data_IF_345244970888
#
_entry.id   IF_345244970888
#
_cell.length_a   1.000
_cell.length_b   1.000
_cell.length_c   1.000
_cell.angle_alpha   90.00
_cell.angle_beta   90.00
_cell.angle_gamma   90.00
#
_symmetry.space_group_name_H-M   'P 1'
#
loop_
_entity.id
_entity.type
_entity.pdbx_description
1 polymer ?
#
# COMPACT_ATOMS: atom_id res chain seq x y z
N UNK A 1 24.15 -12.72 -18.64
CA UNK A 1 22.53 -13.08 -18.53
C UNK A 1 22.42 -13.20 -17.27
N UNK A 2 21.94 -12.57 -16.12
CA UNK A 2 21.91 -12.64 -14.70
C UNK A 2 20.69 -12.67 -14.42
N UNK A 3 20.09 -14.31 -14.33
CA UNK A 3 18.76 -14.83 -13.84
C UNK A 3 18.78 -14.72 -12.55
N UNK A 4 17.88 -13.84 -12.09
CA UNK A 4 17.60 -13.24 -10.93
C UNK A 4 15.88 -13.84 -10.50
N UNK A 5 15.52 -14.73 -10.88
CA UNK A 5 13.93 -14.99 -10.41
C UNK A 5 14.11 -14.59 -9.02
N UNK A 6 13.88 -13.47 -7.56
CA UNK A 6 13.49 -13.58 -6.34
C UNK A 6 14.30 -12.70 -5.86
N UNK A 7 13.39 -11.68 -4.94
CA UNK A 7 13.41 -10.90 -3.88
C UNK A 7 14.67 -10.35 -3.66
N UNK A 8 14.99 -9.20 -4.28
CA UNK A 8 15.51 -7.92 -3.77
C UNK A 8 15.35 -6.90 -2.45
N UNK A 9 13.71 -7.17 -2.87
CA UNK A 9 13.23 -6.18 -2.22
C UNK A 9 11.77 -6.60 -1.07
N UNK A 10 11.42 -6.45 0.09
CA UNK A 10 10.43 -6.66 0.05
C UNK A 10 9.06 -6.01 1.02
N UNK A 11 8.18 -5.92 1.23
CA UNK A 11 7.09 -4.54 1.69
C UNK A 11 6.01 -5.87 2.37
N UNK A 12 5.33 -5.55 3.99
CA UNK A 12 4.42 -5.89 4.69
C UNK A 12 3.01 -5.62 3.74
N UNK A 13 2.80 -4.91 3.33
CA UNK A 13 1.45 -4.64 2.45
C UNK A 13 1.38 -2.92 2.17
N UNK A 14 0.62 -2.57 2.05
CA UNK A 14 -0.06 -1.65 1.30
C UNK A 14 -0.99 -0.57 2.10
N UNK A 15 -0.63 0.63 2.01
CA UNK A 15 -1.25 1.86 3.12
C UNK A 15 -2.29 2.44 2.32
N UNK A 16 -3.53 3.00 2.61
CA UNK A 16 -4.69 3.74 2.07
C UNK A 16 -4.57 4.89 2.65
N UNK A 17 -4.97 5.87 1.69
CA UNK A 17 -5.37 7.10 2.30
C UNK A 17 -6.84 7.89 1.63
N UNK A 18 -8.07 7.98 1.82
CA UNK A 18 -8.64 9.05 1.40
C UNK A 18 -8.65 10.49 1.32
N UNK A 19 -8.96 11.01 0.38
CA UNK A 19 -9.27 12.45 0.57
C UNK A 19 -10.57 13.06 -0.27
N UNK A 20 -11.63 13.42 1.33
CA UNK A 20 -12.86 14.36 0.29
C UNK A 20 -12.13 15.68 -0.78
N UNK A 21 -11.65 15.95 -0.85
CA UNK A 21 -11.36 17.28 -2.37
C UNK A 21 -10.26 16.38 -2.69
N UNK A 22 -9.91 15.12 -3.35
CA UNK A 22 -8.57 15.04 -4.10
C UNK A 22 -8.28 15.31 -5.34
N UNK A 23 -9.63 16.50 -6.03
CA UNK A 23 -9.65 16.97 -7.06
C UNK A 23 -10.59 18.02 -7.18
N UNK A 24 -10.82 18.83 -8.01
CA UNK A 24 -11.52 19.79 -8.90
C UNK A 24 -11.82 20.02 -10.47
N UNK A 25 -13.08 19.56 -10.22
CA UNK A 25 -13.05 19.54 -11.89
C UNK A 25 -14.45 20.59 -12.19
N UNK A 26 -13.93 20.94 -12.91
CA UNK A 26 -15.29 22.62 -13.45
C UNK A 26 -15.60 23.47 -11.51
N UNK A 27 -14.93 23.13 -10.72
CA UNK A 27 -15.26 23.90 -9.19
C UNK A 27 -15.67 23.28 -8.27
N UNK A 28 -15.76 21.63 -9.01
CA UNK A 28 -16.43 20.52 -8.16
C UNK A 28 -15.35 20.40 -7.44
N UNK A 29 -15.55 19.74 -5.65
CA UNK A 29 -14.55 18.82 -5.56
C UNK A 29 -15.30 17.48 -5.46
N UNK A 30 -13.76 16.49 -5.98
CA UNK A 30 -14.14 15.12 -5.83
C UNK A 30 -13.38 13.96 -5.28
N UNK A 31 -14.05 13.22 -4.17
CA UNK A 31 -13.12 12.70 -3.01
C UNK A 31 -12.16 11.34 -4.28
N UNK A 32 -11.49 11.13 -3.47
CA UNK A 32 -10.20 9.72 -4.22
C UNK A 32 -9.55 9.12 -3.33
N UNK A 33 -8.87 8.18 -3.81
CA UNK A 33 -7.76 7.16 -3.08
C UNK A 33 -6.29 7.56 -3.72
N UNK A 34 -5.55 7.19 -2.46
CA UNK A 34 -4.12 6.99 -3.13
C UNK A 34 -3.70 5.86 -2.00
N UNK A 35 -2.73 5.70 -2.69
CA UNK A 35 -2.32 4.29 -1.63
C UNK A 35 -0.52 4.19 -2.15
N UNK A 36 0.03 3.80 -0.58
CA UNK A 36 1.64 3.96 -0.52
C UNK A 36 1.96 2.07 0.01
N UNK A 37 3.14 2.27 -0.80
CA UNK A 37 3.34 0.94 0.40
C UNK A 37 5.08 1.51 0.61
N UNK A 38 5.65 1.02 1.89
CA UNK A 38 7.18 1.18 2.03
C UNK A 38 7.96 0.07 1.34
N UNK A 39 8.83 -0.64 1.16
CA UNK A 39 9.26 -1.51 0.89
C UNK A 39 11.24 -1.25 1.79
N UNK A 40 11.82 -2.75 1.93
CA UNK A 40 13.01 -2.78 2.39
C UNK A 40 13.75 -3.77 1.27
N UNK A 41 15.27 -3.62 1.05
CA UNK A 41 16.28 -4.51 1.28
C UNK A 41 15.96 -5.97 2.03
N UNK A 42 16.75 -6.44 1.64
CA UNK A 42 17.26 -8.05 2.27
C UNK A 42 17.86 -8.00 3.13
N UNK A 43 18.76 -6.68 2.99
CA UNK A 43 20.33 -6.39 3.51
C UNK A 43 19.67 -6.70 4.94
N UNK A 44 20.75 -7.12 6.10
CA UNK A 44 20.40 -7.29 7.12
C UNK A 44 21.93 -6.50 7.84
N UNK A 45 22.17 -5.53 8.45
CA UNK A 45 23.23 -5.26 9.02
C UNK A 45 23.60 -6.27 10.17
N UNK A 46 24.46 -6.27 10.17
CA UNK A 46 25.77 -7.81 11.17
C UNK A 46 25.63 -6.93 11.86
N UNK A 47 26.07 -7.22 12.81
CA UNK A 47 26.52 -6.32 14.52
C UNK A 47 28.18 -5.69 14.10
N UNK A 48 28.54 -6.06 12.89
CA UNK A 48 30.13 -5.10 12.50
C UNK A 48 30.07 -4.63 11.36
N UNK A 49 29.90 -3.15 11.35
CA UNK A 49 29.28 -2.27 10.00
C UNK A 49 30.20 -2.16 8.70
N UNK A 50 31.55 -2.63 9.05
CA UNK A 50 32.52 -3.48 8.49
C UNK A 50 32.20 -4.40 7.50
N UNK A 51 31.01 -5.54 7.94
CA UNK A 51 30.58 -6.52 7.07
C UNK A 51 28.63 -6.27 6.93
N UNK A 52 28.24 -5.46 7.14
CA UNK A 52 26.76 -5.05 7.25
C UNK A 52 26.41 -4.42 5.40
N UNK A 53 25.76 -5.29 5.28
CA UNK A 53 24.78 -4.78 4.17
C UNK A 53 23.60 -3.86 4.44
N UNK A 54 24.23 -2.49 4.09
CA UNK A 54 22.93 -1.30 4.78
C UNK A 54 22.15 -1.61 4.19
N UNK A 55 20.99 -1.66 5.18
CA UNK A 55 19.81 -2.01 4.63
C UNK A 55 19.18 -0.50 3.87
N UNK A 56 18.52 -0.78 2.75
CA UNK A 56 18.16 0.76 2.05
C UNK A 56 16.31 0.35 2.46
N UNK A 57 15.95 1.34 2.58
CA UNK A 57 14.58 1.69 2.60
C UNK A 57 13.79 2.33 1.53
N UNK A 58 12.93 2.08 0.84
CA UNK A 58 12.23 3.10 -0.62
C UNK A 58 10.85 2.70 0.09
N UNK A 59 9.97 4.11 -1.19
CA UNK A 59 8.58 4.27 -0.75
C UNK A 59 8.02 3.63 -2.53
N UNK A 60 6.75 3.41 -2.86
CA UNK A 60 6.05 3.33 -3.99
C UNK A 60 4.66 4.11 -3.80
N UNK A 61 3.98 4.56 -4.36
CA UNK A 61 2.82 5.67 -4.10
C UNK A 61 2.52 5.94 -5.46
N UNK A 62 1.04 6.20 -5.37
CA UNK A 62 0.29 6.71 -6.08
C UNK A 62 0.36 8.12 -6.66
N UNK A 63 1.31 8.69 -7.39
CA UNK A 63 1.22 9.96 -7.64
C UNK A 63 0.05 11.24 -7.23
N UNK A 64 -1.00 10.81 -7.77
CA UNK A 64 -2.01 11.18 -7.60
C UNK A 64 -3.32 10.53 -7.13
N UNK A 65 -4.34 10.82 -6.08
CA UNK A 65 -5.29 10.54 -5.94
C UNK A 65 -6.37 9.93 -7.02
N UNK A 66 -7.10 8.78 -6.87
CA UNK A 66 -7.37 8.22 -7.64
C UNK A 66 -8.97 7.94 -7.41
N UNK A 67 -10.12 8.61 -8.25
CA UNK A 67 -11.16 9.00 -7.98
C UNK A 67 -12.19 7.77 -8.52
N UNK A 68 -13.01 7.62 -7.78
CA UNK A 68 -14.07 6.28 -8.04
C UNK A 68 -14.70 6.64 -9.48
N UNK A 69 -14.97 5.47 -10.05
CA UNK A 69 -16.03 5.52 -11.70
C UNK A 69 -16.99 5.20 -11.40
N UNK A 70 -17.89 5.42 -12.20
CA UNK A 70 -19.27 4.54 -12.43
C UNK A 70 -19.14 2.79 -11.92
N UNK A 71 -18.10 2.09 -12.42
CA UNK A 71 -17.99 0.60 -12.22
C UNK A 71 -17.36 0.02 -11.87
N UNK A 72 -15.93 1.30 -11.54
CA UNK A 72 -14.60 0.42 -10.86
C UNK A 72 -14.14 1.97 -9.76
N UNK A 73 -13.88 1.00 -8.20
CA UNK A 73 -13.64 1.99 -7.25
C UNK A 73 -11.87 2.56 -7.94
N UNK A 74 -12.05 3.71 -6.73
CA UNK A 74 -10.62 3.82 -6.88
C UNK A 74 -9.87 3.38 -5.95
N UNK A 75 -9.90 2.90 -4.98
CA UNK A 75 -9.19 2.15 -4.14
C UNK A 75 -8.71 1.21 -4.40
N UNK A 76 -9.42 0.30 -5.51
CA UNK A 76 -9.20 -0.78 -6.30
C UNK A 76 -8.41 -0.29 -6.83
N UNK A 77 -8.41 0.62 -8.22
CA UNK A 77 -7.68 0.76 -8.89
C UNK A 77 -6.31 1.30 -8.59
N UNK A 78 -6.08 1.76 -7.05
CA UNK A 78 -5.02 2.36 -5.97
C UNK A 78 -4.00 1.15 -5.86
N UNK A 79 -4.75 -0.03 -5.48
CA UNK A 79 -4.15 -1.00 -4.94
C UNK A 79 -3.58 -1.61 -5.81
N UNK A 80 -4.41 -2.06 -7.27
CA UNK A 80 -4.02 -2.94 -8.27
C UNK A 80 -2.88 -2.24 -8.57
N UNK A 81 -2.41 -1.15 -8.83
CA UNK A 81 -2.11 -0.26 -9.84
C UNK A 81 -0.32 -0.55 -8.69
N UNK A 82 -0.39 -0.31 -7.69
CA UNK A 82 0.79 -0.87 -6.61
C UNK A 82 1.38 -2.18 -6.88
N UNK A 83 0.59 -2.62 -6.61
CA UNK A 83 0.66 -4.31 -6.89
C UNK A 83 1.65 -4.50 -8.09
N UNK A 84 0.96 -3.84 -9.11
CA UNK A 84 1.69 -4.27 -10.64
C UNK A 84 2.89 -3.75 -10.70
N UNK A 85 3.11 -2.24 -10.20
CA UNK A 85 4.75 -1.97 -10.10
C UNK A 85 5.05 -2.33 -8.94
N UNK A 86 4.78 -3.09 -7.96
CA UNK A 86 5.82 -4.02 -6.86
C UNK A 86 6.47 -5.25 -7.53
N UNK A 87 5.48 -6.18 -8.56
CA UNK A 87 5.72 -6.74 -9.24
C UNK A 87 6.98 -6.68 -10.75
N UNK A 88 6.62 -5.71 -11.08
CA UNK A 88 8.14 -4.90 -11.81
C UNK A 88 9.07 -4.97 -11.26
N UNK A 89 9.12 -4.04 -9.94
CA UNK A 89 10.29 -3.59 -9.33
C UNK A 89 10.56 -5.05 -8.72
N UNK A 90 10.18 -5.91 -8.70
CA UNK A 90 10.69 -7.04 -7.82
C UNK A 90 10.65 -7.25 -6.43
N UNK A 91 9.64 -6.46 -5.62
CA UNK A 91 9.13 -6.32 -4.25
C UNK A 91 8.47 -7.30 -3.89
N UNK A 92 8.45 -8.00 -2.98
CA UNK A 92 8.09 -9.21 -2.45
C UNK A 92 6.92 -8.83 -1.33
N UNK A 93 5.24 -9.19 -1.31
CA UNK A 93 4.94 -8.85 -0.54
C UNK A 93 4.93 -10.20 0.78
N UNK A 94 5.03 -10.19 1.91
CA UNK A 94 5.64 -11.29 2.89
C UNK A 94 5.44 -10.62 4.27
N UNK A 95 5.21 -11.34 5.34
CA UNK A 95 5.28 -10.69 6.81
C UNK A 95 6.09 -12.31 6.97
N UNK A 96 7.04 -11.97 7.86
CA UNK A 96 7.82 -13.04 8.81
C UNK A 96 7.30 -14.48 9.27
N UNK A 97 6.11 -13.87 9.73
CA UNK A 97 5.07 -15.13 10.61
C UNK A 97 4.53 -15.70 9.50
N UNK A 98 4.39 -15.77 7.90
CA UNK A 98 3.89 -16.69 7.03
C UNK A 98 2.24 -15.60 7.23
N UNK A 99 1.82 -14.94 7.64
CA UNK A 99 0.51 -14.32 7.55
C UNK A 99 0.44 -13.70 5.79
N UNK A 100 -0.69 -13.35 5.38
CA UNK A 100 -1.24 -13.02 3.95
C UNK A 100 -0.92 -11.00 4.52
N UNK A 101 -0.29 -10.98 3.34
CA UNK A 101 0.23 -9.18 3.56
C UNK A 101 -0.96 -8.20 3.96
N UNK A 102 -0.74 -7.08 4.10
CA UNK A 102 -1.65 -6.26 5.05
C UNK A 102 -2.06 -5.16 4.56
N UNK A 103 -3.09 -4.45 4.27
CA UNK A 103 -4.09 -3.68 3.93
C UNK A 103 -4.22 -2.47 4.74
N UNK A 104 -3.43 -1.69 4.95
CA UNK A 104 -3.72 -0.34 5.97
C UNK A 104 -4.60 0.63 5.97
N UNK A 105 -5.24 1.80 6.38
CA UNK A 105 -5.34 2.75 6.50
C UNK A 105 -4.43 3.69 7.30
N UNK A 106 -4.28 4.96 6.71
CA UNK A 106 -3.08 6.09 7.29
C UNK A 106 -3.56 6.11 8.72
N UNK A 107 -2.56 6.15 9.74
CA UNK A 107 -3.24 6.58 11.05
C UNK A 107 -4.21 5.79 11.31
N UNK A 108 -4.14 4.28 10.81
CA UNK A 108 -5.33 3.43 11.65
C UNK A 108 -7.00 4.43 11.14
N UNK A 109 -6.76 5.18 10.76
CA UNK A 109 -8.27 5.43 10.71
C UNK A 109 -8.94 6.87 12.11
N UNK A 110 -7.53 7.00 12.64
CA UNK A 110 -7.89 7.81 13.91
C UNK A 110 -6.98 9.01 13.90
N UNK A 111 -6.10 9.16 12.51
CA UNK A 111 -5.59 10.40 12.62
C UNK A 111 -5.97 11.43 12.22
N UNK A 112 -6.51 12.61 12.90
CA UNK A 112 -7.46 13.63 12.60
C UNK A 112 -7.14 14.53 10.75
N UNK A 113 -5.83 14.14 10.27
CA UNK A 113 -5.33 14.76 9.41
C UNK A 113 -5.85 13.81 7.98
N UNK A 114 -6.01 12.63 8.32
CA UNK A 114 -6.49 11.58 7.55
C UNK A 114 -7.76 10.92 7.72
N UNK A 115 -8.76 12.02 7.49
CA UNK A 115 -10.63 11.33 7.86
C UNK A 115 -10.63 11.04 6.94
N UNK A 116 -11.02 9.27 7.56
CA UNK A 116 -11.51 8.16 6.59
C UNK A 116 -12.56 8.45 5.81
N UNK A 117 -13.64 7.81 4.72
CA UNK A 117 -14.71 8.06 4.28
C UNK A 117 -15.96 7.21 4.82
N UNK A 118 -17.50 7.66 5.69
CA UNK A 118 -17.87 6.56 6.21
C UNK A 118 -17.63 4.90 5.58
N UNK A 119 -17.76 3.89 6.49
CA UNK A 119 -17.88 2.88 5.95
C UNK A 119 -16.49 2.15 5.57
N UNK A 120 -15.23 2.81 6.05
CA UNK A 120 -14.29 2.54 5.95
C UNK A 120 -13.57 1.11 6.12
N UNK A 121 -13.66 0.76 7.23
CA UNK A 121 -13.80 -0.48 7.15
C UNK A 121 -14.42 -1.56 7.07
N UNK A 122 -15.28 -1.45 6.39
CA UNK A 122 -15.81 -2.28 5.48
C UNK A 122 -15.52 -2.29 4.30
N UNK A 123 -15.08 -1.20 3.83
CA UNK A 123 -14.52 -0.77 2.24
C UNK A 123 -13.28 -1.80 2.01
N UNK A 124 -12.17 -1.23 3.26
CA UNK A 124 -10.97 -1.43 3.38
C UNK A 124 -10.89 -3.42 3.87
N UNK A 125 -12.09 -3.70 4.40
CA UNK A 125 -12.27 -5.30 4.39
C UNK A 125 -12.58 -6.17 2.90
N UNK A 126 -12.98 -5.30 2.37
CA UNK A 126 -13.91 -6.01 1.20
C UNK A 126 -12.64 -6.16 0.06
N UNK A 127 -12.18 -4.99 0.36
CA UNK A 127 -10.65 -4.97 -0.82
C UNK A 127 -9.55 -5.86 -0.12
N UNK A 128 -9.58 -5.62 1.07
CA UNK A 128 -8.20 -6.79 1.61
C UNK A 128 -8.89 -8.28 0.97
N UNK A 129 -10.14 -8.51 1.59
CA UNK A 129 -11.00 -10.06 0.93
C UNK A 129 -10.57 -10.29 -0.38
N UNK A 130 -10.20 -9.24 -1.07
CA UNK A 130 -10.54 -9.43 -2.96
C UNK A 130 -8.55 -9.82 -3.12
N UNK A 131 -8.31 -9.72 -2.40
CA UNK A 131 -6.81 -10.18 -2.46
C UNK A 131 -6.21 -11.42 -2.10
N UNK A 132 -7.29 -11.70 -0.83
CA UNK A 132 -6.51 -12.70 0.07
C UNK A 132 -5.75 -12.16 1.08
N UNK A 133 -6.01 -10.72 1.20
CA UNK A 133 -5.10 -10.44 2.37
C UNK A 133 -5.64 -9.46 3.52
N UNK A 134 -4.92 -9.49 4.61
CA UNK A 134 -5.31 -9.21 5.93
C UNK A 134 -5.80 -7.47 6.36
N UNK A 135 -6.60 -7.08 6.83
CA UNK A 135 -7.02 -5.68 7.36
C UNK A 135 -7.29 -5.74 8.72
N UNK A 136 -7.85 -4.90 9.88
CA UNK A 136 -8.26 -4.96 10.87
C UNK A 136 -9.45 -5.58 11.30
N UNK A 137 -9.24 -6.15 12.13
CA UNK A 137 -10.32 -7.29 12.89
C UNK A 137 -11.98 -6.12 13.07
N UNK A 138 -12.51 -6.80 13.02
CA UNK A 138 -14.30 -6.17 13.58
C UNK A 138 -13.53 -5.67 15.03
N UNK A 139 -14.06 -5.06 15.94
CA UNK A 139 -14.53 -4.66 17.17
C UNK A 139 -16.08 -5.01 17.04
#
# INVERSE_FOLDING_TARGET
>A
MISKTGGRYWSTGITVTWSSRAHTINGVPHSGWSALLDFYDAGFVSDRAEHGEASTQGTLRTRYYIRDSENVSGLTVAVDNLITDAERLGIDFRLWDGRSPLLYYKGDGEDPEFVPPPNWRETLRTEADRLGWCTYDTV
#
